data_IF_313953139242
#
_entry.id   IF_313953139242
#
_cell.length_a   1.000
_cell.length_b   1.000
_cell.length_c   1.000
_cell.angle_alpha   90.00
_cell.angle_beta   90.00
_cell.angle_gamma   90.00
#
_symmetry.space_group_name_H-M   'P 1'
#
loop_
_entity.id
_entity.type
_entity.pdbx_description
1 polymer ?
#
# COMPACT_ATOMS: atom_id res chain seq x y z
N UNK A 1 2.43 -35.01 2.93
CA UNK A 1 2.02 -34.06 4.13
C UNK A 1 2.43 -33.04 3.58
N UNK A 2 1.04 -32.34 3.31
CA UNK A 2 1.05 -30.83 2.35
C UNK A 2 2.18 -29.89 3.20
N UNK A 3 3.35 -29.11 2.95
CA UNK A 3 3.56 -28.37 3.23
C UNK A 3 3.01 -27.11 2.96
N UNK A 4 1.92 -26.56 4.27
CA UNK A 4 1.58 -25.41 4.29
C UNK A 4 2.61 -24.10 4.01
N UNK A 5 3.02 -23.55 2.54
CA UNK A 5 3.81 -22.90 2.59
C UNK A 5 3.49 -21.20 3.03
N UNK A 6 4.64 -20.76 3.89
CA UNK A 6 4.15 -19.58 4.64
C UNK A 6 4.04 -18.61 3.45
N UNK A 7 3.79 -17.72 2.88
CA UNK A 7 3.84 -16.83 1.92
C UNK A 7 4.11 -15.45 2.56
N UNK A 8 5.16 -14.46 1.91
CA UNK A 8 4.88 -13.36 2.17
C UNK A 8 3.47 -12.82 1.44
N UNK A 9 3.20 -11.60 2.64
CA UNK A 9 1.99 -10.65 1.61
C UNK A 9 2.39 -8.93 1.29
N UNK A 10 1.70 -8.44 0.64
CA UNK A 10 1.83 -6.55 0.38
C UNK A 10 0.27 -6.79 0.91
N UNK A 11 0.25 -5.42 1.56
CA UNK A 11 -0.91 -4.36 1.80
C UNK A 11 -1.16 -3.42 0.94
N UNK A 12 -2.13 -4.12 -0.13
CA UNK A 12 -2.41 -2.69 -1.43
C UNK A 12 -4.30 -2.27 -1.37
N UNK A 13 -4.40 -1.17 -2.49
CA UNK A 13 -5.73 -0.59 -2.55
C UNK A 13 -6.61 -2.06 -3.50
N UNK A 14 -7.38 -1.99 -3.20
CA UNK A 14 -8.54 -2.32 -4.38
C UNK A 14 -8.26 -2.06 -6.06
N UNK A 15 -7.90 -0.51 -5.90
CA UNK A 15 -7.91 0.25 -7.12
C UNK A 15 -6.36 0.18 -7.65
N UNK A 16 -5.91 -0.79 -7.44
CA UNK A 16 -4.31 -1.55 -8.12
C UNK A 16 -4.01 -1.29 -9.65
N UNK A 17 -3.20 -1.16 -10.46
CA UNK A 17 -3.26 -1.55 -11.64
C UNK A 17 -2.77 -3.13 -12.03
N UNK A 18 -2.89 -3.75 -12.83
CA UNK A 18 -3.13 -5.28 -13.33
C UNK A 18 -1.45 -6.08 -13.28
N UNK A 19 -0.10 -5.24 -13.16
CA UNK A 19 1.14 -5.40 -12.56
C UNK A 19 1.12 -6.00 -11.78
N UNK A 20 0.16 -5.28 -11.05
CA UNK A 20 0.76 -5.94 -9.22
C UNK A 20 -0.33 -7.21 -9.24
N UNK A 21 -0.98 -7.55 -10.15
CA UNK A 21 -1.70 -9.13 -10.00
C UNK A 21 -0.84 -10.30 -10.65
N UNK A 22 0.18 -9.47 -11.65
CA UNK A 22 1.24 -10.58 -12.01
C UNK A 22 2.66 -10.88 -11.06
N UNK A 23 3.02 -9.84 -10.21
CA UNK A 23 3.82 -10.11 -9.12
C UNK A 23 3.18 -11.34 -8.39
N UNK A 24 2.09 -10.96 -7.58
CA UNK A 24 1.18 -11.80 -6.69
C UNK A 24 1.09 -13.14 -7.45
N UNK A 25 1.02 -13.27 -8.57
CA UNK A 25 0.83 -14.70 -9.41
C UNK A 25 2.56 -15.18 -9.46
N UNK A 26 3.31 -14.18 -9.83
CA UNK A 26 4.98 -15.03 -10.28
C UNK A 26 5.92 -15.28 -9.04
N UNK A 27 5.60 -14.38 -8.02
CA UNK A 27 6.31 -14.14 -6.80
C UNK A 27 5.75 -14.99 -5.78
N UNK A 28 4.18 -15.61 -5.77
CA UNK A 28 4.38 -16.48 -5.14
C UNK A 28 3.53 -15.29 -3.45
N UNK A 29 3.34 -14.01 -3.46
CA UNK A 29 2.67 -13.37 -2.89
C UNK A 29 1.47 -13.01 -3.03
N UNK A 30 0.69 -13.10 -1.67
CA UNK A 30 -0.06 -13.03 -1.30
C UNK A 30 -0.79 -11.68 -1.36
N UNK A 31 -1.85 -10.87 -1.48
CA UNK A 31 -2.26 -9.28 -1.70
C UNK A 31 -3.59 -9.32 -0.63
N UNK A 32 -3.17 -8.78 0.52
CA UNK A 32 -3.76 -8.23 1.27
C UNK A 32 -4.58 -6.47 0.88
N UNK A 33 -5.98 -6.93 0.64
CA UNK A 33 -6.78 -5.73 0.28
C UNK A 33 -7.25 -4.33 1.26
N UNK A 34 -7.21 -3.66 1.18
CA UNK A 34 -7.69 -2.41 1.08
C UNK A 34 -8.65 -2.07 0.50
N UNK A 35 -9.98 -1.52 0.97
CA UNK A 35 -10.98 -1.15 -0.05
C UNK A 35 -10.94 0.46 0.37
N UNK A 36 -10.96 1.24 -0.86
CA UNK A 36 -11.24 2.37 -0.29
C UNK A 36 -12.53 2.80 -0.11
N UNK A 37 -12.56 3.75 0.77
CA UNK A 37 -13.52 4.57 1.50
C UNK A 37 -14.29 5.25 0.03
N UNK A 38 -16.09 4.97 0.00
CA UNK A 38 -16.63 5.40 -0.74
C UNK A 38 -16.96 6.78 -0.72
N UNK A 39 -16.45 7.79 -0.20
CA UNK A 39 -16.50 8.94 -0.14
C UNK A 39 -15.29 9.80 -0.58
N UNK A 40 -14.10 9.28 -0.19
CA UNK A 40 -12.90 9.71 -0.64
C UNK A 40 -12.03 9.06 -1.69
N UNK A 41 -12.62 8.22 -2.27
CA UNK A 41 -12.40 7.15 -3.31
C UNK A 41 -10.64 6.49 -2.35
N UNK A 42 -10.00 6.91 -1.23
CA UNK A 42 -8.89 6.76 -0.97
C UNK A 42 -8.73 5.68 -0.18
N UNK A 43 -7.67 5.13 0.49
CA UNK A 43 -7.43 3.89 1.67
C UNK A 43 -6.91 4.83 2.83
N UNK A 44 -7.27 4.21 4.10
CA UNK A 44 -6.78 4.81 5.22
C UNK A 44 -5.95 4.28 5.83
N UNK A 45 -4.79 5.47 6.90
CA UNK A 45 -3.39 4.44 7.38
C UNK A 45 -4.50 3.61 9.02
N UNK A 46 -5.64 3.49 8.91
CA UNK A 46 -6.20 2.38 10.00
C UNK A 46 -6.62 1.03 9.18
N UNK A 47 -6.97 1.28 7.99
CA UNK A 47 -7.39 0.39 7.10
C UNK A 47 -5.87 -0.63 6.54
N UNK A 48 -5.26 0.09 6.81
CA UNK A 48 -3.84 -0.60 6.03
C UNK A 48 -3.10 -1.21 7.33
N UNK A 49 -2.97 -0.68 8.49
CA UNK A 49 -2.87 -1.56 9.74
C UNK A 49 -3.71 -2.43 10.27
N UNK A 50 -4.74 -2.65 9.87
CA UNK A 50 -5.69 -3.73 9.84
C UNK A 50 -5.28 -5.23 9.26
N UNK A 51 -4.58 -4.79 7.63
CA UNK A 51 -4.09 -5.58 7.41
C UNK A 51 -2.90 -6.10 7.39
N UNK A 52 -1.88 -5.48 8.36
CA UNK A 52 -0.46 -5.86 8.65
C UNK A 52 -0.12 -6.73 9.05
N UNK A 53 0.81 -7.75 9.11
CA UNK A 53 1.13 -8.88 9.94
C UNK A 53 2.51 -9.11 9.57
N UNK A 54 2.83 -10.41 10.47
CA UNK A 54 4.36 -10.89 10.63
C UNK A 54 5.09 -11.41 9.56
N UNK A 55 3.90 -11.42 8.54
CA UNK A 55 4.45 -11.95 6.76
C UNK A 55 4.31 -10.81 6.05
N UNK A 56 3.80 -9.22 6.19
CA UNK A 56 3.92 -8.47 5.62
C UNK A 56 4.76 -7.90 4.91
N UNK A 57 5.84 -7.72 3.97
CA UNK A 57 7.03 -7.12 3.25
C UNK A 57 6.91 -5.73 3.02
N UNK A 58 5.67 -5.34 2.84
CA UNK A 58 5.47 -3.88 2.65
C UNK A 58 3.93 -3.66 2.69
N UNK A 59 4.03 -2.41 2.40
CA UNK A 59 2.65 -1.58 2.02
C UNK A 59 2.72 -0.53 0.24
N UNK A 60 1.75 -0.89 -0.63
CA UNK A 60 2.00 -0.42 -1.56
C UNK A 60 0.88 1.21 -1.33
N UNK A 61 1.46 1.91 -1.53
CA UNK A 61 0.78 3.30 -1.72
C UNK A 61 0.37 3.75 -3.42
N UNK A 62 -0.37 3.61 -4.11
CA UNK A 62 -1.13 4.42 -4.94
C UNK A 62 -0.81 6.04 -5.40
N UNK A 63 0.41 7.07 -5.88
CA UNK A 63 -0.36 7.67 -6.33
C UNK A 63 -0.77 8.42 -7.36
N UNK A 64 -1.92 8.37 -7.64
CA UNK A 64 -2.85 8.04 -8.94
C UNK A 64 -3.68 7.09 -9.13
N UNK A 65 -4.41 6.50 -8.02
CA UNK A 65 -5.05 5.26 -8.53
C UNK A 65 -5.97 5.08 -10.38
N UNK A 66 -5.78 3.75 -10.89
CA UNK A 66 -6.72 3.76 -11.99
C UNK A 66 -7.80 4.54 -12.36
N UNK A 67 -9.01 4.58 -11.21
CA UNK A 67 -10.11 4.24 -11.55
C UNK A 67 -10.72 5.80 -11.52
N UNK A 68 -10.37 6.50 -10.25
CA UNK A 68 -10.58 7.84 -10.25
C UNK A 68 -9.56 8.77 -10.06
N UNK A 69 -8.26 8.43 -10.25
CA UNK A 69 -6.86 9.09 -9.75
C UNK A 69 -6.89 9.64 -8.31
N UNK A 70 -6.98 9.13 -7.39
CA UNK A 70 -6.72 9.76 -6.39
C UNK A 70 -5.51 9.38 -5.57
N UNK A 71 -4.73 10.16 -4.89
CA UNK A 71 -3.89 9.32 -3.88
C UNK A 71 -4.12 8.77 -2.79
N UNK A 72 -3.44 7.80 -2.92
CA UNK A 72 -3.40 7.21 -0.99
C UNK A 72 -2.72 8.40 0.05
N UNK A 73 -2.71 8.25 0.92
CA UNK A 73 -2.61 9.21 2.36
C UNK A 73 -1.10 8.22 2.29
N UNK A 74 0.07 8.64 1.64
CA UNK A 74 1.46 8.54 2.00
C UNK A 74 1.95 9.06 3.34
N UNK A 75 1.86 10.56 3.47
CA UNK A 75 1.99 10.74 4.63
C UNK A 75 1.45 10.00 6.31
N UNK A 76 0.16 10.11 5.75
CA UNK A 76 -0.82 9.24 7.28
C UNK A 76 0.47 7.62 7.67
N UNK A 77 0.53 6.76 6.34
CA UNK A 77 0.63 5.72 6.60
C UNK A 77 2.27 5.03 6.86
N UNK A 78 3.27 6.52 6.16
CA UNK A 78 4.46 6.51 6.74
C UNK A 78 4.78 6.72 8.44
N UNK A 79 3.49 7.82 8.98
CA UNK A 79 3.63 8.03 10.50
C UNK A 79 3.30 6.64 11.39
N UNK A 80 2.33 5.90 11.23
CA UNK A 80 1.39 4.85 11.37
C UNK A 80 2.54 3.37 11.17
N UNK A 81 3.06 3.54 10.13
CA UNK A 81 4.08 2.83 9.96
C UNK A 81 5.69 2.79 10.63
N UNK A 82 5.81 3.61 10.98
CA UNK A 82 6.87 4.26 11.91
C UNK A 82 6.70 3.81 13.36
N UNK A 83 5.31 4.30 13.91
CA UNK A 83 4.76 3.54 15.70
C UNK A 83 4.77 2.25 15.03
N UNK A 84 4.00 1.39 14.00
CA UNK A 84 3.83 0.16 14.37
C UNK A 84 5.41 -0.66 14.42
N UNK A 85 6.35 -0.08 13.25
CA UNK A 85 7.40 -0.66 13.66
C UNK A 85 8.20 -0.46 14.89
N UNK A 86 8.02 0.33 15.68
CA UNK A 86 8.86 0.60 16.88
C UNK A 86 7.72 -0.49 17.88
N UNK A 87 6.26 -0.43 17.87
CA UNK A 87 5.90 -1.03 18.56
C UNK A 87 6.01 -2.99 18.94
N UNK A 88 5.85 -3.15 17.23
CA UNK A 88 5.74 -3.98 17.17
C UNK A 88 7.71 -5.06 16.74
N UNK A 89 8.31 -3.97 16.44
CA UNK A 89 9.75 -4.71 15.99
C UNK A 89 9.79 -5.40 14.07
N UNK A 90 8.64 -4.35 13.96
CA UNK A 90 8.54 -5.03 12.36
C UNK A 90 9.76 -4.25 11.67
N UNK A 91 10.17 -4.07 10.44
CA UNK A 91 10.50 -3.45 9.49
C UNK A 91 9.92 -3.22 7.89
N UNK A 92 8.45 -3.11 8.40
CA UNK A 92 7.64 -2.93 6.99
C UNK A 92 7.87 -1.37 6.34
N UNK A 93 8.31 -1.89 5.02
CA UNK A 93 8.02 -0.57 4.20
C UNK A 93 7.52 0.06 3.37
N UNK A 94 7.28 1.11 2.62
CA UNK A 94 6.13 1.70 1.53
C UNK A 94 7.04 1.58 0.50
N UNK A 95 6.47 1.07 -0.80
CA UNK A 95 6.52 1.09 -1.87
C UNK A 95 5.64 2.19 -2.69
N UNK A 96 5.66 3.23 -3.21
CA UNK A 96 5.06 4.09 -3.82
C UNK A 96 4.99 3.91 -5.34
N UNK A 97 3.64 3.33 -5.73
CA UNK A 97 3.41 3.72 -7.03
C UNK A 97 3.22 4.54 -7.79
N UNK A 98 4.40 5.32 -8.21
CA UNK A 98 3.86 6.70 -8.77
C UNK A 98 3.49 6.83 -10.51
N UNK A 99 3.26 5.80 -10.69
CA UNK A 99 2.94 5.56 -12.02
C UNK A 99 2.42 6.81 -13.14
N UNK A 100 1.71 7.38 -12.31
CA UNK A 100 1.14 9.01 -13.17
C UNK A 100 1.27 9.98 -11.94
N UNK A 101 0.91 10.08 -10.64
CA UNK A 101 1.28 10.72 -9.62
C UNK A 101 2.83 11.52 -9.87
N UNK A 102 3.36 10.26 -9.76
CA UNK A 102 4.81 10.60 -9.64
C UNK A 102 5.16 11.55 -10.52
N UNK A 103 4.74 11.99 -11.69
CA UNK A 103 5.03 13.36 -12.99
C UNK A 103 3.65 14.48 -12.66
N UNK A 104 3.12 14.03 -11.76
CA UNK A 104 2.05 15.28 -11.46
C UNK A 104 2.15 15.98 -9.93
N UNK A 105 2.22 14.82 -9.15
CA UNK A 105 2.48 15.81 -7.71
C UNK A 105 3.69 16.50 -7.18
N UNK A 106 5.14 16.48 -7.65
CA UNK A 106 6.14 17.05 -7.48
C UNK A 106 5.25 18.87 -8.28
N UNK A 107 4.27 18.93 -8.81
CA UNK A 107 3.76 20.21 -9.42
C UNK A 107 2.77 20.75 -8.83
N UNK A 108 2.56 20.37 -7.67
CA UNK A 108 1.40 20.53 -6.77
C UNK A 108 1.18 21.11 -5.36
N UNK A 109 0.69 22.40 -5.37
CA UNK A 109 1.41 23.04 -4.24
C UNK A 109 1.15 22.66 -2.61
N UNK A 110 -0.52 21.73 -3.15
CA UNK A 110 -0.72 21.22 -1.65
C UNK A 110 -0.72 19.62 -1.04
N UNK A 111 0.36 19.56 -1.95
CA UNK A 111 0.56 17.66 -1.69
C UNK A 111 1.35 17.56 -0.60
N UNK A 112 1.04 16.43 0.59
CA UNK A 112 1.78 16.86 1.33
C UNK A 112 3.27 15.59 1.18
N UNK A 113 4.37 15.71 1.82
CA UNK A 113 5.38 14.24 1.51
C UNK A 113 4.87 13.27 1.18
N UNK A 114 5.40 12.51 0.55
CA UNK A 114 5.10 11.12 -0.36
C UNK A 114 6.06 10.36 -0.71
N UNK A 115 7.43 10.41 -0.97
CA UNK A 115 8.58 10.15 -1.83
C UNK A 115 9.59 10.02 -0.21
#
# INVERSE_FOLDING_TARGET
>A
GEVRGVYPNLVISTCFQAAWEKLFRYMDVEAKFVVPSKDTFAITAEGVKAQIDDKTIGVVCIMGNHYGGQYDPVWEIDEMLQQLNEEMGYQVGIHVDGASGGFIAPFQDDIPAWD
#
